data_IF_939385293372
#
_entry.id   IF_939385293372
#
_cell.length_a   1.000
_cell.length_b   1.000
_cell.length_c   1.000
_cell.angle_alpha   90.00
_cell.angle_beta   90.00
_cell.angle_gamma   90.00
#
_symmetry.space_group_name_H-M   'P 1'
#
loop_
_entity.id
_entity.type
_entity.pdbx_description
1 polymer ?
#
# COMPACT_ATOMS: atom_id res chain seq x y z
N UNK A 1 1.46 -39.37 42.23
CA UNK A 1 0.29 -38.70 42.97
C UNK A 1 -0.02 -37.70 42.19
N UNK A 2 -1.52 -37.00 41.94
CA UNK A 2 -1.82 -35.99 41.83
C UNK A 2 -3.06 -35.52 41.99
N UNK A 3 -2.88 -34.34 42.79
CA UNK A 3 -3.70 -33.41 43.44
C UNK A 3 -4.39 -32.01 42.78
N UNK A 4 -5.61 -32.46 42.35
CA UNK A 4 -6.37 -31.31 41.86
C UNK A 4 -7.04 -30.10 42.50
N UNK A 5 -6.85 -29.01 42.95
CA UNK A 5 -7.73 -27.94 43.90
C UNK A 5 -7.98 -27.23 42.77
N UNK A 6 -9.54 -26.84 43.24
CA UNK A 6 -10.04 -25.86 42.15
C UNK A 6 -10.44 -24.36 43.35
N UNK A 7 -10.25 -23.49 43.04
CA UNK A 7 -10.74 -22.46 44.20
C UNK A 7 -12.79 -22.24 43.79
N UNK A 8 -12.97 -21.74 44.63
CA UNK A 8 -14.73 -21.61 43.91
C UNK A 8 -15.13 -20.36 43.24
N UNK A 9 -16.02 -20.21 42.50
CA UNK A 9 -16.07 -19.61 41.98
C UNK A 9 -16.46 -17.72 42.37
N UNK A 10 -16.52 -17.78 43.68
CA UNK A 10 -16.07 -16.74 44.34
C UNK A 10 -15.31 -16.73 45.54
N UNK A 11 -14.39 -15.64 45.86
CA UNK A 11 -13.31 -15.87 46.53
C UNK A 11 -13.54 -14.32 47.37
N UNK A 12 -13.15 -14.16 48.52
CA UNK A 12 -12.85 -13.45 49.91
C UNK A 12 -11.27 -12.74 50.06
N UNK A 13 -11.15 -11.75 50.52
CA UNK A 13 -9.40 -11.66 51.01
C UNK A 13 -8.21 -12.35 49.78
N UNK A 14 -8.80 -11.48 48.44
CA UNK A 14 -7.96 -11.73 47.13
C UNK A 14 -7.32 -13.34 46.68
N UNK A 15 -8.09 -13.80 46.82
CA UNK A 15 -7.70 -15.40 46.14
C UNK A 15 -8.32 -15.58 44.91
N UNK A 16 -8.00 -15.78 43.90
CA UNK A 16 -8.20 -15.98 42.24
C UNK A 16 -9.33 -16.94 42.19
N UNK A 17 -10.82 -15.98 41.91
CA UNK A 17 -11.67 -17.84 41.68
C UNK A 17 -11.42 -17.92 40.67
N UNK A 18 -12.00 -19.37 40.74
CA UNK A 18 -12.12 -20.59 39.54
C UNK A 18 -10.95 -20.80 38.99
N UNK A 19 -9.85 -20.66 39.93
CA UNK A 19 -8.29 -21.00 39.50
C UNK A 19 -8.06 -22.23 40.49
N UNK A 20 -7.38 -22.99 38.95
CA UNK A 20 -7.26 -24.76 39.37
C UNK A 20 -5.32 -24.56 39.63
N UNK A 21 -5.11 -25.56 40.85
CA UNK A 21 -4.19 -25.69 41.22
C UNK A 21 -3.52 -27.35 40.84
N UNK A 22 -2.31 -27.61 40.36
CA UNK A 22 -2.29 -29.58 40.30
C UNK A 22 -1.44 -29.40 41.02
N UNK A 23 -0.84 -30.13 41.74
CA UNK A 23 0.50 -30.59 42.53
C UNK A 23 1.03 -32.30 41.66
N UNK A 24 1.98 -32.25 41.62
CA UNK A 24 2.48 -33.18 40.86
C UNK A 24 3.68 -33.60 41.70
N UNK A 25 3.65 -34.82 42.43
CA UNK A 25 4.76 -35.86 42.51
C UNK A 25 5.25 -36.50 41.03
N UNK A 26 6.99 -36.03 41.23
CA UNK A 26 7.82 -36.33 40.01
C UNK A 26 8.06 -37.70 40.36
N UNK A 27 8.19 -38.31 41.53
CA UNK A 27 9.13 -39.43 41.82
C UNK A 27 10.50 -39.22 42.51
N UNK A 28 10.89 -40.04 42.78
CA UNK A 28 12.55 -39.77 43.22
C UNK A 28 13.73 -39.41 42.11
N UNK A 29 14.19 -37.98 42.57
CA UNK A 29 15.02 -37.10 41.83
C UNK A 29 14.43 -35.93 41.37
N UNK A 30 12.83 -35.28 41.34
CA UNK A 30 12.30 -34.46 41.33
C UNK A 30 11.73 -33.71 42.28
N UNK A 31 11.80 -32.48 43.20
CA UNK A 31 10.81 -31.59 43.88
C UNK A 31 9.15 -32.08 43.41
N UNK A 32 8.58 -32.14 44.49
CA UNK A 32 7.43 -31.65 43.85
C UNK A 32 6.75 -30.74 44.00
N UNK A 33 6.06 -30.25 43.04
CA UNK A 33 5.46 -28.53 42.99
C UNK A 33 3.93 -28.26 42.59
N UNK A 34 3.79 -27.53 42.83
CA UNK A 34 1.84 -26.87 42.57
C UNK A 34 2.38 -26.30 41.47
N UNK A 35 1.58 -26.05 40.27
CA UNK A 35 1.48 -24.97 38.97
C UNK A 35 -0.05 -24.98 39.25
N UNK A 36 0.03 -23.27 38.92
CA UNK A 36 -1.45 -23.07 38.68
C UNK A 36 -1.57 -23.54 36.92
N UNK A 37 -2.79 -24.40 36.46
CA UNK A 37 -2.93 -24.15 35.72
C UNK A 37 -3.58 -23.15 34.54
N UNK A 38 -3.33 -23.17 33.14
CA UNK A 38 -3.83 -21.80 32.36
C UNK A 38 -5.15 -21.45 32.87
N UNK A 39 -5.44 -19.78 32.80
CA UNK A 39 -6.72 -19.25 33.09
C UNK A 39 -7.32 -19.61 31.95
N UNK A 40 -8.47 -20.50 31.44
CA UNK A 40 -9.27 -20.14 30.20
C UNK A 40 -10.00 -18.88 30.18
N UNK A 41 -9.71 -17.73 30.98
CA UNK A 41 -10.20 -16.45 30.34
C UNK A 41 -9.41 -15.52 30.77
N UNK A 42 -8.46 -14.93 30.17
CA UNK A 42 -7.83 -13.80 30.87
C UNK A 42 -6.93 -14.10 30.99
N UNK A 43 -5.21 -13.64 30.79
CA UNK A 43 -3.93 -13.65 31.45
C UNK A 43 -3.04 -12.78 31.25
N UNK A 44 -2.43 -11.47 31.91
CA UNK A 44 -1.60 -10.90 31.43
C UNK A 44 -0.49 -11.23 31.81
N UNK A 45 0.47 -10.89 30.26
CA UNK A 45 1.83 -11.10 30.21
C UNK A 45 2.35 -9.93 30.77
N UNK A 46 3.47 -10.33 31.81
CA UNK A 46 4.59 -8.92 32.49
C UNK A 46 6.02 -9.09 31.59
N UNK A 47 5.66 -9.96 30.36
CA UNK A 47 7.13 -10.60 28.93
C UNK A 47 6.92 -11.25 27.97
N UNK A 48 7.70 -11.30 26.93
CA UNK A 48 7.28 -11.64 26.10
C UNK A 48 6.63 -12.83 25.61
N UNK A 49 6.36 -12.94 24.44
CA UNK A 49 5.82 -13.83 23.67
C UNK A 49 6.37 -14.88 22.80
N UNK A 50 7.45 -15.56 23.08
CA UNK A 50 8.15 -16.47 22.11
C UNK A 50 7.40 -17.58 21.68
N UNK A 51 7.36 -17.79 20.58
CA UNK A 51 6.79 -19.02 19.96
C UNK A 51 8.26 -19.65 18.96
N UNK A 52 8.61 -20.94 19.70
CA UNK A 52 9.58 -21.63 18.53
C UNK A 52 9.32 -22.54 17.52
N UNK A 53 8.81 -22.22 16.19
CA UNK A 53 8.50 -23.49 15.43
C UNK A 53 9.83 -22.99 14.39
N UNK A 54 10.37 -23.91 13.29
CA UNK A 54 10.64 -23.92 12.03
C UNK A 54 9.73 -24.00 10.80
N UNK A 55 8.25 -24.33 11.39
CA UNK A 55 7.19 -24.66 10.07
C UNK A 55 6.54 -23.57 11.29
N UNK A 56 5.34 -23.14 10.06
CA UNK A 56 4.59 -21.63 10.28
C UNK A 56 4.15 -21.55 11.75
N UNK A 57 4.06 -20.41 12.82
CA UNK A 57 3.41 -20.05 13.59
C UNK A 57 2.42 -18.88 13.08
N UNK A 58 1.41 -18.98 13.31
CA UNK A 58 0.27 -17.72 13.19
C UNK A 58 -0.07 -16.78 14.56
N UNK A 59 -0.39 -15.60 14.67
CA UNK A 59 -1.82 -14.89 15.50
C UNK A 59 -3.13 -15.27 14.51
N UNK A 60 -3.78 -15.61 15.51
CA UNK A 60 -4.95 -16.05 14.78
C UNK A 60 -6.32 -15.45 15.31
N UNK A 61 -7.42 -15.27 15.12
CA UNK A 61 -8.86 -15.15 15.47
C UNK A 61 -9.50 -15.74 14.68
N UNK A 62 -10.17 -16.65 15.58
CA UNK A 62 -11.14 -17.80 15.01
C UNK A 62 -12.61 -17.86 15.59
N UNK A 63 -13.37 -18.43 14.51
CA UNK A 63 -14.53 -18.22 14.87
C UNK A 63 -14.76 -19.85 15.71
N UNK A 64 -16.21 -19.84 15.93
CA UNK A 64 -16.56 -20.63 17.16
C UNK A 64 -16.51 -22.61 16.51
N UNK A 65 -16.83 -22.32 15.25
CA UNK A 65 -16.69 -23.89 14.64
C UNK A 65 -15.46 -24.24 14.58
N UNK A 66 -14.11 -23.36 14.94
CA UNK A 66 -12.86 -23.67 14.61
C UNK A 66 -12.16 -23.04 13.22
N UNK A 67 -12.94 -22.36 13.00
CA UNK A 67 -12.78 -21.73 11.50
C UNK A 67 -11.51 -20.11 11.89
N UNK A 68 -10.43 -19.78 11.03
CA UNK A 68 -10.33 -18.74 10.79
C UNK A 68 -11.43 -17.31 10.59
N UNK A 69 -10.66 -16.13 11.20
CA UNK A 69 -11.55 -14.88 10.58
C UNK A 69 -9.82 -14.18 10.25
N UNK A 70 -8.93 -14.23 10.94
CA UNK A 70 -7.45 -14.00 9.99
C UNK A 70 -6.63 -14.37 10.70
N UNK A 71 -5.54 -14.18 9.76
CA UNK A 71 -3.74 -15.00 10.48
C UNK A 71 -3.04 -13.51 9.79
N UNK A 72 -2.04 -13.96 11.05
CA UNK A 72 -0.68 -12.96 10.99
C UNK A 72 0.37 -13.76 10.85
N UNK A 73 1.83 -14.16 9.92
CA UNK A 73 2.45 -14.93 10.17
C UNK A 73 3.32 -14.65 9.17
N UNK A 74 4.37 -15.85 9.30
CA UNK A 74 5.92 -15.43 8.23
C UNK A 74 6.01 -17.35 8.36
N UNK A 75 6.07 -17.71 6.88
CA UNK A 75 7.75 -19.02 6.76
C UNK A 75 8.76 -18.79 6.86
N UNK A 76 9.89 -19.55 7.47
CA UNK A 76 11.10 -19.57 7.25
C UNK A 76 11.28 -19.70 5.90
N UNK A 77 12.62 -18.95 5.86
CA UNK A 77 12.78 -18.68 4.04
C UNK A 77 11.78 -18.26 3.21
N UNK A 78 10.60 -18.19 3.64
CA UNK A 78 9.43 -17.40 2.59
C UNK A 78 9.49 -15.98 1.91
N UNK A 79 8.63 -15.84 1.40
CA UNK A 79 8.44 -14.33 0.18
C UNK A 79 7.97 -13.26 1.11
N UNK A 80 7.50 -13.13 2.51
CA UNK A 80 7.47 -12.11 3.32
C UNK A 80 6.59 -12.30 4.66
N UNK A 81 6.28 -11.39 5.22
CA UNK A 81 5.08 -11.24 6.79
C UNK A 81 3.77 -10.95 5.74
N UNK A 82 3.02 -12.02 6.22
CA UNK A 82 1.34 -12.38 5.87
C UNK A 82 0.39 -11.40 6.60
N UNK A 83 -0.42 -10.36 6.52
CA UNK A 83 -1.59 -10.60 6.42
C UNK A 83 -2.64 -10.60 5.92
N UNK A 84 -3.61 -11.49 6.89
CA UNK A 84 -4.82 -11.79 5.78
C UNK A 84 -6.38 -12.17 7.09
N UNK A 85 -7.42 -12.01 6.07
CA UNK A 85 -8.65 -12.28 7.11
C UNK A 85 -8.69 -13.80 6.73
N UNK A 86 -8.32 -14.72 7.39
CA UNK A 86 -8.38 -15.64 7.69
C UNK A 86 -8.77 -17.25 6.68
N UNK A 87 -9.96 -17.47 6.68
CA UNK A 87 -11.16 -18.91 6.81
C UNK A 87 -11.86 -17.57 5.48
N UNK A 88 -12.55 -16.52 6.04
CA UNK A 88 -13.15 -15.33 5.67
C UNK A 88 -12.34 -14.13 4.33
N UNK A 89 -11.33 -14.27 4.44
CA UNK A 89 -10.05 -14.16 2.91
C UNK A 89 -10.20 -12.93 2.80
N UNK A 90 -9.09 -12.33 2.01
CA UNK A 90 -8.51 -10.81 1.27
C UNK A 90 -7.63 -10.80 0.69
N UNK A 91 -6.94 -11.76 0.39
CA UNK A 91 -5.37 -11.49 0.08
C UNK A 91 -4.57 -11.42 1.25
N UNK A 92 -2.92 -11.62 1.18
CA UNK A 92 -2.36 -10.75 1.80
C UNK A 92 -1.78 -9.51 1.35
N UNK A 93 -1.19 -8.48 2.43
CA UNK A 93 -0.53 -7.24 2.75
C UNK A 93 0.60 -8.12 2.93
N UNK A 94 1.39 -8.07 1.64
CA UNK A 94 2.53 -8.60 2.09
C UNK A 94 3.46 -7.70 2.25
N UNK A 95 4.64 -7.98 3.17
CA UNK A 95 5.63 -7.00 3.21
C UNK A 95 6.69 -8.10 2.80
N UNK A 96 6.93 -8.43 1.59
CA UNK A 96 7.59 -9.34 0.82
C UNK A 96 8.99 -8.63 0.67
N UNK A 97 9.82 -9.98 0.52
CA UNK A 97 11.35 -10.02 0.89
C UNK A 97 12.38 -9.65 -0.24
N UNK A 98 12.19 -9.16 -1.34
CA UNK A 98 12.60 -8.17 -1.89
C UNK A 98 12.29 -6.55 -2.04
N UNK A 99 11.46 -6.47 -0.64
CA UNK A 99 11.22 -5.19 0.00
C UNK A 99 10.15 -4.48 -0.76
N UNK A 100 9.25 -5.42 -1.78
CA UNK A 100 8.42 -4.40 -2.68
C UNK A 100 6.87 -4.63 -1.45
N UNK A 101 6.45 -3.55 -1.61
CA UNK A 101 4.59 -3.31 -0.85
C UNK A 101 3.99 -4.18 -1.73
N UNK A 102 3.63 -5.43 -1.71
CA UNK A 102 2.44 -6.25 -1.99
C UNK A 102 1.01 -5.95 -1.81
N UNK A 103 0.95 -4.54 -1.62
CA UNK A 103 -0.71 -4.07 -1.90
C UNK A 103 -1.28 -4.92 -3.02
N UNK A 104 -1.91 -6.09 -2.41
CA UNK A 104 -2.83 -6.27 -3.80
C UNK A 104 -3.55 -5.08 -4.60
N UNK A 105 -3.81 -4.12 -3.43
CA UNK A 105 -3.96 -3.00 -4.68
C UNK A 105 -4.47 -1.46 -3.49
N UNK A 106 -4.37 -0.08 -4.59
CA UNK A 106 -4.46 1.08 -3.36
C UNK A 106 -5.84 1.44 -4.14
N UNK A 107 -7.12 1.07 -3.67
CA UNK A 107 -8.16 1.72 -4.30
C UNK A 107 -8.35 3.14 -3.51
N UNK A 108 -8.37 3.71 -4.43
CA UNK A 108 -8.53 4.87 -4.47
C UNK A 108 -10.12 5.51 -5.02
N UNK A 109 -11.05 6.06 -4.55
CA UNK A 109 -12.62 6.77 -4.85
C UNK A 109 -13.27 5.07 -4.33
N UNK A 110 -14.44 5.79 -4.10
CA UNK A 110 -15.63 5.19 -4.02
C UNK A 110 -16.63 5.62 -5.07
N UNK A 111 -16.95 5.88 -5.82
CA UNK A 111 -18.11 6.36 -6.77
C UNK A 111 -17.23 6.39 -8.20
N UNK A 112 -15.98 6.47 -8.34
CA UNK A 112 -15.30 6.83 -9.45
C UNK A 112 -13.40 6.27 -9.21
N UNK A 113 -12.66 5.41 -9.82
CA UNK A 113 -11.60 4.76 -9.92
C UNK A 113 -9.92 4.99 -10.59
N UNK A 114 -8.97 4.86 -10.23
CA UNK A 114 -8.19 5.40 -10.56
C UNK A 114 -7.08 3.74 -11.53
N UNK A 115 -6.94 4.17 -12.88
CA UNK A 115 -6.35 2.84 -13.55
C UNK A 115 -4.55 3.06 -14.65
N UNK A 116 -4.39 2.41 -14.31
CA UNK A 116 -2.58 2.25 -14.74
C UNK A 116 -2.80 0.56 -15.76
N UNK A 117 -2.63 0.94 -17.01
CA UNK A 117 -3.00 -0.15 -17.83
C UNK A 117 -0.95 -0.16 -18.80
N UNK A 118 -0.35 -0.97 -19.64
CA UNK A 118 -0.17 -1.52 -20.69
C UNK A 118 -0.66 -2.55 -21.88
N UNK A 119 -0.64 -1.96 -23.06
CA UNK A 119 -1.31 -3.02 -24.00
C UNK A 119 0.31 -3.89 -24.21
N UNK A 120 1.16 -3.71 -23.93
CA UNK A 120 2.24 -4.74 -24.37
C UNK A 120 2.63 -5.05 -25.47
N UNK A 121 2.07 -3.78 -26.57
CA UNK A 121 2.76 -3.58 -28.41
C UNK A 121 4.45 -2.89 -28.14
N UNK A 122 4.54 -2.41 -26.82
CA UNK A 122 5.58 -1.60 -26.68
C UNK A 122 6.50 -2.19 -27.43
N UNK A 123 7.48 -1.87 -28.19
CA UNK A 123 8.81 -2.63 -27.94
C UNK A 123 9.83 -2.35 -27.06
N UNK A 124 9.18 -1.83 -25.80
CA UNK A 124 10.28 -0.92 -24.69
C UNK A 124 9.14 -0.88 -23.24
N UNK A 125 9.78 -1.04 -22.62
CA UNK A 125 8.89 -1.48 -20.90
C UNK A 125 8.85 0.05 -20.87
N UNK A 126 7.42 0.52 -20.79
CA UNK A 126 7.00 1.74 -20.59
C UNK A 126 6.82 1.89 -19.00
N UNK A 127 6.99 3.30 -18.24
CA UNK A 127 6.71 3.34 -16.97
C UNK A 127 5.93 4.66 -16.15
N UNK A 128 5.15 4.15 -15.80
CA UNK A 128 4.65 5.32 -14.76
C UNK A 128 5.45 5.46 -13.95
N UNK A 129 6.79 6.95 -14.15
CA UNK A 129 7.58 6.79 -12.98
C UNK A 129 7.22 8.04 -12.11
N UNK A 130 7.14 8.24 -11.29
CA UNK A 130 6.86 9.36 -10.01
C UNK A 130 8.50 9.25 -9.82
N UNK A 131 9.02 10.39 -10.31
CA UNK A 131 10.42 10.37 -9.96
C UNK A 131 11.00 12.03 -9.84
N UNK A 132 12.00 12.50 -9.83
CA UNK A 132 12.02 13.93 -9.62
C UNK A 132 13.89 14.40 -8.95
N UNK A 133 13.95 15.34 -8.85
CA UNK A 133 15.04 16.14 -8.52
C UNK A 133 15.11 17.70 -8.48
N UNK A 134 16.07 18.32 -8.14
CA UNK A 134 15.99 19.80 -7.50
C UNK A 134 15.63 20.63 -8.87
N UNK A 135 16.37 20.47 -10.16
CA UNK A 135 16.11 21.09 -10.77
C UNK A 135 14.88 20.69 -11.81
N UNK A 136 14.46 19.62 -11.37
CA UNK A 136 13.30 18.58 -12.15
C UNK A 136 12.42 18.35 -10.46
N UNK A 137 11.72 19.66 -9.74
CA UNK A 137 10.78 19.28 -8.20
C UNK A 137 9.82 17.81 -8.45
N UNK A 138 9.16 17.61 -9.51
CA UNK A 138 8.36 17.01 -10.01
C UNK A 138 8.22 15.92 -11.24
N UNK A 139 8.88 14.87 -11.12
CA UNK A 139 8.63 14.50 -12.41
C UNK A 139 7.43 12.92 -12.39
N UNK A 140 6.20 13.76 -12.93
CA UNK A 140 5.45 12.30 -13.54
C UNK A 140 5.57 12.48 -14.97
N UNK A 141 6.51 11.13 -15.02
CA UNK A 141 7.00 10.91 -16.41
C UNK A 141 6.44 9.57 -16.45
N UNK A 142 6.38 9.84 -17.82
CA UNK A 142 6.45 8.47 -19.00
C UNK A 142 7.79 8.30 -19.83
N UNK A 143 7.93 7.43 -19.64
CA UNK A 143 9.84 7.05 -20.45
C UNK A 143 9.25 5.85 -20.66
N UNK A 144 10.34 5.01 -21.69
CA UNK A 144 10.48 3.88 -22.39
C UNK A 144 11.80 3.28 -22.16
N UNK A 145 12.10 2.37 -22.47
CA UNK A 145 13.83 1.56 -22.09
C UNK A 145 14.30 2.62 -23.18
N UNK A 146 14.40 3.38 -24.13
CA UNK A 146 15.29 4.04 -24.80
C UNK A 146 15.44 5.56 -24.08
N UNK A 147 14.30 6.12 -23.65
CA UNK A 147 14.68 7.26 -22.59
C UNK A 147 12.51 7.66 -22.65
N UNK A 148 13.28 9.34 -21.90
CA UNK A 148 11.39 9.91 -21.28
C UNK A 148 10.93 10.65 -22.71
N UNK A 149 9.23 10.38 -22.68
CA UNK A 149 8.54 10.59 -23.71
C UNK A 149 8.07 11.91 -23.61
N UNK A 150 7.42 11.83 -22.39
CA UNK A 150 6.95 13.55 -21.94
C UNK A 150 7.09 13.41 -20.54
N UNK A 151 7.31 14.24 -19.77
CA UNK A 151 6.74 14.37 -17.88
C UNK A 151 5.63 15.88 -17.83
N UNK A 152 5.24 16.21 -17.36
CA UNK A 152 4.87 17.10 -16.04
C UNK A 152 6.07 17.31 -15.56
N UNK A 153 6.31 18.27 -15.23
CA UNK A 153 7.24 18.91 -14.09
C UNK A 153 7.38 20.17 -13.26
N UNK A 154 7.34 20.59 -12.57
CA UNK A 154 7.49 22.12 -11.90
C UNK A 154 8.87 22.34 -11.85
N UNK A 155 8.92 23.21 -12.22
CA UNK A 155 10.67 24.01 -12.44
C UNK A 155 10.58 24.69 -10.61
N UNK A 156 12.35 24.66 -10.79
CA UNK A 156 12.92 25.79 -9.43
C UNK A 156 11.80 26.80 -9.57
N UNK A 157 11.46 28.17 -9.86
CA UNK A 157 10.92 29.33 -10.15
C UNK A 157 9.23 28.86 -10.08
N UNK A 158 8.97 28.07 -9.79
CA UNK A 158 7.40 27.36 -9.01
C UNK A 158 6.89 26.99 -10.26
N UNK A 159 7.47 27.62 -11.43
CA UNK A 159 6.48 27.36 -13.29
C UNK A 159 6.14 26.13 -13.26
N UNK A 160 5.54 25.61 -13.89
CA UNK A 160 4.91 24.22 -14.63
C UNK A 160 5.43 24.00 -15.82
N UNK A 161 6.15 23.21 -16.32
CA UNK A 161 6.67 22.87 -17.93
C UNK A 161 5.56 21.28 -18.09
N UNK A 162 5.01 21.51 -19.10
CA UNK A 162 4.88 20.32 -19.70
C UNK A 162 5.63 19.72 -20.87
N UNK A 163 6.70 19.21 -20.75
CA UNK A 163 7.65 19.09 -21.94
C UNK A 163 7.46 17.42 -22.65
N UNK A 164 7.21 17.84 -23.67
CA UNK A 164 7.08 16.78 -24.42
C UNK A 164 8.57 16.25 -25.74
N UNK A 165 9.33 15.09 -25.93
CA UNK A 165 10.39 14.73 -26.74
C UNK A 165 9.37 14.56 -28.13
N UNK A 166 9.15 15.00 -28.39
CA UNK A 166 8.68 14.86 -30.15
C UNK A 166 7.84 15.91 -30.70
N UNK A 167 6.58 15.58 -31.29
CA UNK A 167 5.60 16.94 -32.31
C UNK A 167 4.59 16.93 -31.31
N UNK A 168 4.00 17.73 -31.24
CA UNK A 168 2.61 18.29 -30.76
C UNK A 168 1.69 18.58 -31.50
N UNK A 169 1.03 17.91 -31.82
CA UNK A 169 -0.20 17.98 -32.71
C UNK A 169 -1.93 18.33 -31.96
N UNK A 170 -2.83 19.27 -32.65
CA UNK A 170 -3.86 19.77 -32.00
C UNK A 170 -5.08 20.01 -33.40
N UNK A 171 -5.89 19.49 -33.38
CA UNK A 171 -7.20 19.19 -34.25
C UNK A 171 -7.35 20.08 -33.95
N UNK A 172 -7.63 21.14 -34.14
CA UNK A 172 -8.71 22.08 -33.92
C UNK A 172 -8.25 23.70 -33.76
N UNK A 173 -7.58 23.82 -32.62
CA UNK A 173 -6.83 25.16 -32.19
C UNK A 173 -5.43 25.01 -30.60
N UNK A 174 -4.49 25.57 -31.15
CA UNK A 174 -3.65 26.29 -29.80
C UNK A 174 -4.12 27.30 -29.27
N UNK A 175 -4.36 27.26 -28.26
CA UNK A 175 -4.60 29.00 -27.04
C UNK A 175 -3.09 29.23 -26.51
N UNK A 176 -2.60 30.13 -26.68
CA UNK A 176 -1.15 30.77 -26.32
C UNK A 176 -2.05 32.00 -25.43
N UNK A 177 -2.17 32.17 -24.26
CA UNK A 177 -2.85 33.27 -23.69
C UNK A 177 -4.30 34.15 -24.29
N UNK A 178 -4.21 34.48 -24.77
CA UNK A 178 -5.71 35.17 -25.26
C UNK A 178 -4.91 35.48 -27.01
N UNK A 179 -4.04 34.56 -27.02
CA UNK A 179 -3.74 34.28 -28.82
C UNK A 179 -4.39 32.87 -29.43
N UNK A 180 -4.66 32.70 -30.69
CA UNK A 180 -4.60 31.54 -30.65
C UNK A 180 -3.96 31.42 -32.52
N UNK A 181 -3.83 30.63 -32.47
CA UNK A 181 -3.30 29.45 -33.54
C UNK A 181 -4.53 29.04 -34.13
N UNK A 182 -4.92 29.00 -35.39
CA UNK A 182 -6.14 28.10 -36.07
C UNK A 182 -5.61 27.38 -37.13
N UNK A 183 -6.66 26.40 -37.16
CA UNK A 183 -6.38 24.69 -37.60
C UNK A 183 -6.61 25.37 -39.51
N UNK A 184 -6.67 26.46 -39.59
CA UNK A 184 -7.15 27.06 -40.83
C UNK A 184 -5.90 27.62 -41.14
N UNK A 185 -4.76 27.58 -40.61
CA UNK A 185 -3.42 28.98 -40.59
C UNK A 185 -3.27 30.51 -39.88
N UNK A 186 -4.54 30.49 -39.62
CA UNK A 186 -4.63 31.71 -39.44
C UNK A 186 -4.25 32.23 -37.55
N UNK A 187 -3.73 33.53 -37.32
CA UNK A 187 -3.48 33.55 -35.77
C UNK A 187 -4.38 34.89 -35.73
N UNK A 188 -4.68 34.66 -34.00
CA UNK A 188 -5.51 35.79 -33.83
C UNK A 188 -5.09 36.27 -32.64
N UNK A 189 -4.77 37.59 -32.29
CA UNK A 189 -4.19 38.50 -31.06
C UNK A 189 -4.52 40.30 -31.12
N UNK A 190 -4.13 41.02 -29.77
CA UNK A 190 -4.56 42.08 -29.80
C UNK A 190 -3.25 42.54 -30.38
N UNK A 191 -2.00 41.92 -30.93
CA UNK A 191 -1.08 42.77 -31.61
C UNK A 191 -2.22 43.05 -33.19
N UNK A 192 -3.15 42.25 -33.73
CA UNK A 192 -3.84 42.61 -34.52
C UNK A 192 -5.17 42.88 -34.54
N UNK A 193 -5.45 43.50 -33.19
CA UNK A 193 -6.73 44.17 -33.14
C UNK A 193 -8.05 42.50 -33.45
N UNK A 194 -7.23 41.16 -33.97
CA UNK A 194 -8.03 40.47 -34.42
C UNK A 194 -7.28 39.39 -34.99
N UNK A 195 -7.99 39.32 -36.48
CA UNK A 195 -7.17 37.91 -37.40
C UNK A 195 -6.12 38.52 -37.87
N UNK A 196 -5.15 38.28 -38.12
CA UNK A 196 -3.70 38.43 -38.74
C UNK A 196 -4.14 38.90 -40.11
N UNK A 197 -4.60 38.27 -40.95
CA UNK A 197 -5.27 38.25 -42.16
C UNK A 197 -5.74 39.15 -42.63
N UNK A 198 -6.83 39.83 -41.34
CA UNK A 198 -7.78 41.11 -41.94
C UNK A 198 -6.46 42.19 -41.60
N UNK A 199 -5.97 42.47 -40.30
CA UNK A 199 -4.89 42.73 -40.45
C UNK A 199 -3.82 43.33 -41.71
N UNK A 200 -3.31 42.57 -42.17
CA UNK A 200 -2.43 42.44 -43.69
C UNK A 200 -3.07 43.15 -44.28
N UNK A 201 -4.46 42.41 -44.33
CA UNK A 201 -5.54 42.99 -45.68
C UNK A 201 -5.56 44.11 -45.61
N UNK A 202 -5.55 45.25 -44.92
CA UNK A 202 -5.45 46.59 -44.20
C UNK A 202 -4.30 47.07 -44.04
N UNK A 203 -3.57 46.80 -43.92
CA UNK A 203 -2.19 47.27 -43.51
C UNK A 203 -1.03 47.50 -44.85
N UNK A 204 -1.39 46.71 -46.17
CA UNK A 204 -0.62 46.76 -46.91
C UNK A 204 -1.63 46.75 -48.35
N UNK A 205 -2.62 47.21 -48.13
CA UNK A 205 -4.00 47.40 -49.44
C UNK A 205 -3.64 49.04 -49.92
#
# INVERSE_FOLDING_TARGET
MTIRITTPTTTTGGGVPSAQFTYINHGEGYAPGWRREFSRTGDEMTGNLCLKNDGRVNFCIMNEDGTPRMWLFKDKGGDGVHINNGHDGGGDFIFGKDGSFYASAVRAGIGKKLSMTSDNNSTLTATFNLWGDANRPTVVELDDDQGWHLYSQRNPDGSIVFTVNGDITANRKLNVGAATFSSDGNVNGSMWEGWLSTWMSNAFA
#
